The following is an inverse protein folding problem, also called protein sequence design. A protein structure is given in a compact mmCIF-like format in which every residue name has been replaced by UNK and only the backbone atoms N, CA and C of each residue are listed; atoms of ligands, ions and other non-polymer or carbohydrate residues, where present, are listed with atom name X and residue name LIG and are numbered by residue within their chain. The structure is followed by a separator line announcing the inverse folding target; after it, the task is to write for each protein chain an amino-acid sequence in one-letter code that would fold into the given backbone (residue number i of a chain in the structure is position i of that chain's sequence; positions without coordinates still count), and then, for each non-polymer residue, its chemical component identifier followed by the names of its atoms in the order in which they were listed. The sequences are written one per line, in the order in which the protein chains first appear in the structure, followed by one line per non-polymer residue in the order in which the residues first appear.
data_IF_421471533911
#
_entry.id   IF_421471533911
#
_cell.length_a   1.000
_cell.length_b   1.000
_cell.length_c   1.000
_cell.angle_alpha   90.00
_cell.angle_beta   90.00
_cell.angle_gamma   90.00
#
_symmetry.space_group_name_H-M   'P 1'
#
loop_
_entity.id
_entity.type
_entity.pdbx_description
1 polymer ?
#
# COMPACT_ATOMS: atom_id res chain seq x y z
N UNK A 1 15.42 -68.51 9.52
CA UNK A 1 14.21 -67.74 9.21
C UNK A 1 15.26 -66.45 9.36
N UNK A 2 15.70 -65.78 7.82
CA UNK A 2 16.22 -65.08 7.88
C UNK A 2 15.56 -63.40 7.59
N UNK A 3 15.86 -62.43 8.19
CA UNK A 3 14.63 -61.10 7.99
C UNK A 3 15.71 -60.32 6.72
N UNK A 4 15.39 -60.12 5.95
CA UNK A 4 15.75 -58.83 5.16
C UNK A 4 16.07 -57.51 5.52
N UNK A 5 16.70 -56.74 5.43
CA UNK A 5 16.47 -55.32 5.44
C UNK A 5 15.57 -54.65 4.72
N UNK A 6 14.80 -53.53 4.97
CA UNK A 6 14.04 -52.88 3.65
C UNK A 6 15.16 -51.73 3.11
N UNK A 7 14.91 -52.04 1.90
CA UNK A 7 15.18 -51.21 0.84
C UNK A 7 14.52 -49.28 0.74
N UNK A 8 16.04 -48.67 1.15
CA UNK A 8 15.57 -47.39 1.35
C UNK A 8 15.44 -46.73 -0.40
N UNK A 9 14.53 -46.28 -1.26
CA UNK A 9 14.28 -45.80 -1.86
C UNK A 9 14.51 -43.91 -2.00
N UNK A 10 15.20 -43.67 -2.37
CA UNK A 10 15.31 -42.14 -2.60
C UNK A 10 14.91 -41.95 -3.80
N UNK A 11 13.53 -41.14 -3.70
CA UNK A 11 13.08 -40.06 -4.85
C UNK A 11 13.86 -38.99 -4.62
N UNK A 12 14.62 -38.96 -6.29
CA UNK A 12 15.12 -37.50 -6.17
C UNK A 12 13.91 -36.07 -6.44
N UNK A 13 14.13 -35.29 -5.45
CA UNK A 13 13.38 -34.13 -5.35
C UNK A 13 13.29 -33.49 -6.50
N UNK A 14 12.09 -32.94 -6.81
CA UNK A 14 12.13 -32.55 -8.48
C UNK A 14 12.66 -30.16 -7.59
N UNK A 15 13.74 -29.84 -8.69
CA UNK A 15 13.35 -28.73 -8.38
C UNK A 15 12.63 -27.92 -9.27
N UNK A 16 11.52 -27.39 -7.87
CA UNK A 16 10.45 -25.85 -8.02
C UNK A 16 11.65 -24.78 -9.05
N UNK A 17 11.07 -24.25 -10.10
CA UNK A 17 11.92 -23.47 -10.58
C UNK A 17 11.03 -22.21 -9.98
N UNK A 18 12.10 -21.12 -9.30
CA UNK A 18 11.19 -19.77 -8.57
C UNK A 18 11.06 -19.17 -9.84
N UNK A 19 9.81 -19.54 -10.37
CA UNK A 19 9.51 -18.08 -11.65
C UNK A 19 9.37 -16.66 -10.74
N UNK A 20 10.48 -16.15 -11.25
CA UNK A 20 10.16 -14.39 -10.69
C UNK A 20 9.46 -14.06 -11.12
N UNK A 21 7.85 -14.37 -10.27
CA UNK A 21 6.61 -13.53 -10.35
C UNK A 21 6.95 -12.22 -11.14
N UNK A 22 6.21 -11.78 -11.87
CA UNK A 22 6.01 -10.83 -12.49
C UNK A 22 4.61 -10.19 -12.00
N UNK A 23 4.42 -9.12 -11.43
CA UNK A 23 3.14 -8.43 -11.35
C UNK A 23 3.31 -6.75 -11.27
N UNK A 24 3.09 -6.20 -12.26
CA UNK A 24 2.29 -4.94 -12.41
C UNK A 24 1.11 -4.66 -13.18
N UNK A 25 0.16 -5.17 -13.03
CA UNK A 25 -0.97 -4.66 -14.00
C UNK A 25 -1.95 -3.22 -13.19
N UNK A 26 -1.80 -2.04 -13.48
CA UNK A 26 -2.40 -0.85 -13.43
C UNK A 26 -3.77 -1.11 -14.26
N UNK A 27 -4.91 -0.22 -13.95
CA UNK A 27 -6.16 0.37 -15.13
C UNK A 27 -5.57 -0.01 -16.37
N UNK A 28 -6.18 -0.62 -16.81
CA UNK A 28 -5.54 -0.94 -18.39
C UNK A 28 -5.82 0.06 -19.46
N UNK A 29 -7.06 1.00 -19.53
CA UNK A 29 -7.62 2.08 -19.83
C UNK A 29 -6.72 3.21 -20.57
N UNK A 30 -5.96 3.13 -19.60
CA UNK A 30 -4.39 4.21 -20.10
C UNK A 30 -3.68 3.65 -20.74
N UNK A 31 -3.59 2.25 -21.43
CA UNK A 31 -2.60 1.81 -21.98
C UNK A 31 -3.29 1.48 -23.15
N UNK A 32 -4.59 1.70 -23.75
CA UNK A 32 -4.86 1.79 -25.12
C UNK A 32 -4.17 3.04 -25.93
N UNK A 33 -3.60 4.10 -25.16
CA UNK A 33 -2.99 5.29 -25.93
C UNK A 33 -1.52 4.75 -26.56
N UNK A 34 -1.12 5.29 -27.66
CA UNK A 34 0.60 5.13 -27.91
C UNK A 34 1.05 6.17 -27.45
N UNK A 35 2.47 5.47 -26.57
CA UNK A 35 2.94 6.59 -25.99
C UNK A 35 4.89 5.97 -26.85
N UNK A 36 5.63 6.93 -26.36
CA UNK A 36 6.88 6.63 -26.85
C UNK A 36 7.20 6.56 -25.67
N UNK A 37 6.56 6.73 -24.03
CA UNK A 37 7.29 6.99 -22.68
C UNK A 37 6.53 5.22 -22.20
N UNK A 38 7.11 5.10 -21.03
CA UNK A 38 6.70 3.90 -20.36
C UNK A 38 5.31 3.65 -19.38
N UNK A 39 4.96 2.95 -18.56
CA UNK A 39 3.91 3.14 -17.62
C UNK A 39 4.25 4.33 -16.69
N UNK A 40 3.13 4.64 -16.08
CA UNK A 40 3.19 5.53 -15.07
C UNK A 40 4.06 5.25 -13.94
N UNK A 41 3.91 4.01 -13.78
CA UNK A 41 4.09 2.61 -12.60
C UNK A 41 5.36 2.20 -13.25
N UNK A 42 6.42 2.11 -12.38
CA UNK A 42 7.68 1.97 -13.19
C UNK A 42 7.82 0.40 -12.84
N UNK A 43 7.63 -0.43 -13.60
CA UNK A 43 7.31 -2.30 -13.23
C UNK A 43 8.62 -2.32 -12.33
N UNK A 44 9.99 -1.32 -12.20
CA UNK A 44 11.19 -2.11 -11.24
C UNK A 44 11.15 -1.05 -9.93
N UNK A 45 10.08 -0.23 -9.79
CA UNK A 45 10.34 0.53 -8.52
C UNK A 45 9.09 0.03 -7.48
N UNK A 46 9.81 -0.01 -6.20
CA UNK A 46 8.75 -0.58 -5.38
C UNK A 46 7.98 0.24 -4.65
N UNK A 47 7.84 1.41 -4.88
CA UNK A 47 6.65 2.60 -4.40
C UNK A 47 6.19 3.66 -5.38
N UNK A 48 5.27 4.03 -5.14
CA UNK A 48 5.24 5.65 -5.68
C UNK A 48 3.88 6.29 -4.55
N UNK A 49 3.99 7.73 -4.71
CA UNK A 49 3.59 8.63 -4.24
C UNK A 49 1.97 8.64 -4.97
N UNK A 50 0.65 9.05 -4.39
CA UNK A 50 -0.53 8.33 -4.78
C UNK A 50 -1.39 9.11 -3.77
N UNK A 51 -2.76 9.92 -4.19
CA UNK A 51 -3.82 9.75 -3.32
C UNK A 51 -4.94 8.52 -3.48
N UNK A 52 -5.06 8.16 -2.10
CA UNK A 52 -6.06 6.67 -1.93
C UNK A 52 -7.06 7.07 -1.40
N UNK A 53 -8.17 6.71 -2.27
CA UNK A 53 -9.57 6.82 -1.98
C UNK A 53 -10.15 5.37 -1.76
N UNK A 54 -10.25 4.91 -0.07
CA UNK A 54 -10.49 3.54 -0.07
C UNK A 54 -12.24 3.92 0.97
N UNK A 55 -12.64 4.85 0.43
CA UNK A 55 -14.37 4.79 1.09
C UNK A 55 -15.27 3.96 0.76
N UNK A 56 -15.10 3.28 -0.74
CA UNK A 56 -16.03 2.92 -0.77
C UNK A 56 -15.66 0.90 -1.31
N UNK A 57 -14.99 0.53 0.26
CA UNK A 57 -14.62 -0.67 0.10
C UNK A 57 -15.81 -1.68 0.21
N UNK A 58 -17.08 -1.02 1.06
CA UNK A 58 -17.94 -2.18 1.02
C UNK A 58 -18.03 -1.66 2.71
N UNK A 59 -19.37 -2.44 3.41
CA UNK A 59 -20.34 -2.07 4.89
C UNK A 59 -18.95 -2.69 5.80
N UNK A 60 -18.21 -4.01 5.37
CA UNK A 60 -16.89 -4.32 6.50
C UNK A 60 -16.23 -3.69 7.29
N UNK A 61 -15.73 -2.55 6.05
CA UNK A 61 -14.41 -1.65 5.61
C UNK A 61 -14.67 -0.31 6.64
N UNK A 62 -14.06 0.62 6.78
CA UNK A 62 -13.69 1.63 7.52
C UNK A 62 -14.44 2.76 6.08
N UNK A 63 -15.22 3.63 6.01
CA UNK A 63 -15.79 3.83 5.47
C UNK A 63 -15.56 5.98 5.32
N UNK A 64 -14.82 6.10 6.33
CA UNK A 64 -13.72 7.28 6.16
C UNK A 64 -12.26 6.88 5.62
N UNK A 65 -12.14 5.97 5.23
CA UNK A 65 -10.53 5.82 4.96
C UNK A 65 -9.84 6.63 3.52
N UNK A 66 -9.89 7.56 3.74
CA UNK A 66 -8.76 8.69 2.58
C UNK A 66 -7.39 8.81 2.76
N UNK A 67 -6.40 8.73 2.07
CA UNK A 67 -5.23 9.06 2.09
C UNK A 67 -5.02 9.68 1.63
N UNK A 68 -4.82 11.40 1.40
CA UNK A 68 -4.20 12.39 0.71
C UNK A 68 -2.73 12.15 0.17
N UNK A 69 -2.13 12.07 0.67
CA UNK A 69 -0.45 11.64 0.80
C UNK A 69 -0.16 10.22 0.86
N UNK A 70 -0.45 9.51 0.27
CA UNK A 70 -0.20 7.86 0.30
C UNK A 70 0.93 7.64 -0.42
N UNK A 71 1.55 6.54 -0.17
CA UNK A 71 2.80 5.77 -0.41
C UNK A 71 2.17 4.47 -0.92
N UNK A 72 1.95 4.32 -2.25
CA UNK A 72 1.24 3.34 -2.74
C UNK A 72 2.70 2.07 -2.52
N UNK A 73 2.93 0.88 -2.02
CA UNK A 73 4.09 -0.26 -2.31
C UNK A 73 3.49 -1.66 -2.41
N UNK A 74 4.61 -1.65 -3.57
CA UNK A 74 4.54 -3.09 -4.46
C UNK A 74 5.13 -3.78 -3.27
N UNK A 75 3.74 -4.50 -2.41
CA UNK A 75 4.63 -5.44 -1.46
C UNK A 75 5.13 -7.20 -1.85
N UNK A 76 4.29 -7.28 -3.15
CA UNK A 76 4.78 -8.62 -3.51
C UNK A 76 3.11 -9.60 -3.86
N UNK A 77 3.44 -10.48 -4.77
CA UNK A 77 2.49 -11.47 -5.15
C UNK A 77 0.91 -10.73 -5.59
N UNK A 78 1.49 -9.69 -6.33
CA UNK A 78 -0.22 -8.85 -6.71
C UNK A 78 -0.72 -8.34 -5.53
N UNK A 79 -0.04 -8.36 -4.26
CA UNK A 79 -0.34 -7.23 -2.75
C UNK A 79 0.75 -6.21 -2.96
N UNK A 80 -0.43 -5.56 -2.87
CA UNK A 80 -0.61 -3.41 -2.68
C UNK A 80 -0.45 -3.34 -1.35
N UNK A 81 -0.07 -1.98 -0.89
CA UNK A 81 0.20 -1.84 0.21
C UNK A 81 -0.08 0.21 -0.07
N UNK A 82 -0.82 0.93 1.10
CA UNK A 82 -0.62 2.03 0.91
C UNK A 82 -0.70 2.80 2.55
N UNK A 83 0.86 3.32 2.32
CA UNK A 83 1.35 3.97 3.94
C UNK A 83 1.01 5.37 3.84
N UNK A 84 -0.25 6.01 4.69
CA UNK A 84 -0.59 7.31 4.90
C UNK A 84 0.51 7.99 5.79
N UNK A 85 1.44 8.78 5.11
CA UNK A 85 2.13 9.81 5.30
C UNK A 85 1.76 10.57 6.52
N UNK A 86 0.40 10.95 6.81
CA UNK A 86 -0.30 11.90 7.76
C UNK A 86 -0.92 11.74 8.49
N UNK A 87 -0.76 10.27 8.79
CA UNK A 87 -1.31 9.23 10.02
C UNK A 87 -0.38 8.16 10.69
N UNK A 88 0.91 8.34 9.33
CA UNK A 88 1.82 7.12 9.96
C UNK A 88 1.20 6.12 10.32
N UNK A 89 0.65 5.21 9.11
CA UNK A 89 -0.21 4.60 9.42
C UNK A 89 -0.33 3.31 8.12
N UNK A 90 -0.76 2.11 7.91
CA UNK A 90 -0.63 1.52 6.74
C UNK A 90 -2.32 1.70 6.57
N UNK A 91 -2.59 2.48 5.69
CA UNK A 91 -3.98 2.39 5.72
C UNK A 91 -4.63 1.58 4.87
N UNK A 92 -4.43 1.08 3.57
CA UNK A 92 -4.96 -0.08 3.10
C UNK A 92 -3.58 -1.63 2.68
N UNK A 93 -3.77 -2.90 2.64
CA UNK A 93 -3.71 -3.44 1.65
C UNK A 93 -4.73 -4.35 1.11
N UNK A 94 -4.05 -4.49 -0.38
CA UNK A 94 -5.49 -5.05 -1.09
C UNK A 94 -4.63 -6.18 -1.96
N UNK A 95 -5.17 -7.07 -2.37
CA UNK A 95 -4.73 -8.09 -3.73
C UNK A 95 -5.53 -7.29 -4.97
N UNK A 96 -4.41 -7.46 -6.30
CA UNK A 96 -5.28 -7.27 -7.57
C UNK A 96 -6.24 -8.01 -7.90
N UNK A 97 -6.91 -7.49 -8.61
CA UNK A 97 -8.15 -8.20 -9.38
C UNK A 97 -7.78 -9.56 -10.28
N UNK A 98 -8.19 -10.85 -10.82
CA UNK A 98 -8.05 -11.40 -11.30
C UNK A 98 -7.41 -11.16 -12.78
N UNK A 99 -8.05 -9.97 -13.41
CA UNK A 99 -7.12 -9.41 -14.56
C UNK A 99 -5.92 -8.70 -14.35
N UNK A 100 -5.16 -8.98 -13.44
CA UNK A 100 -4.27 -8.52 -12.52
C UNK A 100 -4.30 -6.68 -12.18
N UNK A 101 -5.60 -5.87 -12.27
CA UNK A 101 -5.89 -4.68 -11.96
C UNK A 101 -5.81 -4.45 -10.43
N UNK A 102 -4.78 -2.91 -10.34
CA UNK A 102 -4.85 -2.97 -8.55
C UNK A 102 -5.27 -1.70 -8.37
N UNK A 103 -5.10 -0.59 -9.01
CA UNK A 103 -5.37 0.98 -9.07
C UNK A 103 -6.02 1.65 -9.85
N UNK A 104 -6.87 2.61 -9.86
CA UNK A 104 -7.36 3.26 -11.29
C UNK A 104 -6.57 4.47 -11.22
N UNK A 105 -6.19 4.98 -12.57
CA UNK A 105 -5.45 5.58 -12.82
C UNK A 105 -5.19 7.42 -13.38
N UNK A 106 -6.93 7.55 -12.50
CA UNK A 106 -7.57 9.27 -12.57
C UNK A 106 -6.82 10.26 -11.47
N UNK A 107 -6.02 9.60 -11.25
CA UNK A 107 -4.85 10.83 -10.36
C UNK A 107 -4.28 12.27 -11.25
N UNK A 108 -4.38 13.27 -11.51
CA UNK A 108 -3.38 14.38 -11.88
C UNK A 108 -2.17 14.01 -12.30
N UNK A 109 -1.44 13.23 -11.72
CA UNK A 109 -0.54 12.69 -12.46
C UNK A 109 -0.21 11.94 -13.10
N UNK A 110 -1.09 10.61 -12.49
CA UNK A 110 -1.47 9.53 -13.51
C UNK A 110 -2.13 9.72 -14.85
N UNK A 111 -3.00 10.50 -15.17
CA UNK A 111 -4.29 10.82 -15.75
C UNK A 111 -3.36 11.69 -16.83
N UNK A 112 -2.70 12.68 -16.54
CA UNK A 112 -1.69 13.40 -16.89
C UNK A 112 -0.75 12.88 -18.22
N UNK A 113 0.19 12.00 -17.86
CA UNK A 113 1.32 11.71 -17.81
C UNK A 113 1.15 10.53 -19.31
N UNK A 114 -0.54 9.93 -19.59
CA UNK A 114 -0.91 9.66 -21.23
C UNK A 114 -1.68 10.42 -21.81
N UNK A 115 -2.45 11.11 -21.06
CA UNK A 115 -3.88 12.00 -22.20
C UNK A 115 -3.47 13.50 -21.73
N UNK A 116 -2.20 13.64 -22.97
CA UNK A 116 -2.25 15.04 -22.30
C UNK A 116 -3.21 16.16 -23.02
N UNK A 117 -2.88 16.75 -22.49
CA UNK A 117 -4.42 18.17 -22.18
C UNK A 117 -5.73 17.49 -21.68
N UNK A 118 -5.40 16.56 -21.05
CA UNK A 118 -6.79 15.93 -19.75
C UNK A 118 -6.46 16.74 -18.63
N UNK A 119 -7.30 17.68 -18.30
CA UNK A 119 -7.50 18.60 -17.03
C UNK A 119 -8.09 17.33 -16.03
N UNK A 120 -7.58 17.07 -15.36
CA UNK A 120 -8.17 16.38 -14.04
C UNK A 120 -9.35 17.11 -13.11
N UNK A 121 -10.32 16.30 -12.91
CA UNK A 121 -11.14 16.82 -12.48
C UNK A 121 -11.24 17.60 -10.91
N UNK A 122 -11.82 18.73 -10.54
CA UNK A 122 -11.64 19.68 -9.47
C UNK A 122 -12.44 18.24 -8.06
N UNK A 123 -11.86 18.36 -7.12
CA UNK A 123 -12.27 18.03 -5.81
C UNK A 123 -12.21 16.56 -5.56
N UNK A 124 -13.11 16.05 -4.71
CA UNK A 124 -12.54 14.57 -4.55
C UNK A 124 -13.28 13.26 -5.13
N UNK A 125 -14.15 13.90 -6.25
CA UNK A 125 -15.23 12.48 -6.86
C UNK A 125 -14.61 11.55 -7.73
N UNK A 126 -13.43 12.00 -8.44
CA UNK A 126 -12.91 11.23 -9.34
C UNK A 126 -11.15 11.03 -8.52
N UNK A 127 -11.02 10.29 -7.25
CA UNK A 127 -9.58 10.28 -6.72
C UNK A 127 -9.62 8.65 -7.03
N UNK A 128 -8.16 8.10 -7.15
CA UNK A 128 -7.63 6.66 -7.39
C UNK A 128 -8.45 5.92 -6.45
N UNK A 129 -8.85 4.61 -6.84
CA UNK A 129 -9.57 3.81 -5.96
C UNK A 129 -8.45 2.59 -6.35
N UNK A 130 -8.53 1.85 -5.03
CA UNK A 130 -8.02 0.36 -5.44
C UNK A 130 -8.86 -0.32 -5.95
N UNK A 131 -8.16 -1.11 -6.77
CA UNK A 131 -9.02 -2.29 -7.57
C UNK A 131 -8.06 -3.76 -7.21
N UNK A 132 -9.71 -4.79 -7.32
CA UNK A 132 -9.44 -6.05 -6.48
C UNK A 132 -10.00 -6.21 -4.75
N UNK A 133 -9.39 -7.17 -4.38
CA UNK A 133 -9.67 -7.42 -3.04
C UNK A 133 -9.10 -6.87 -1.63
N UNK A 134 -9.67 -6.07 -0.83
CA UNK A 134 -9.18 -5.71 0.61
C UNK A 134 -8.70 -6.63 1.06
N UNK A 135 -7.22 -6.70 2.17
CA UNK A 135 -7.03 -7.78 2.63
C UNK A 135 -7.47 -6.99 4.31
N UNK A 136 -6.42 -5.89 4.33
CA UNK A 136 -6.56 -5.33 5.60
C UNK A 136 -6.65 -3.68 5.26
N UNK A 137 -7.21 -3.19 6.37
CA UNK A 137 -8.27 -1.80 6.43
C UNK A 137 -7.97 -0.96 7.76
N UNK A 138 -7.46 0.05 7.87
CA UNK A 138 -7.40 0.83 9.09
C UNK A 138 -8.31 1.88 8.98
N UNK A 139 -8.97 2.49 10.03
CA UNK A 139 -9.80 3.70 10.12
C UNK A 139 -8.93 4.91 10.21
N UNK A 140 -9.75 6.15 10.47
CA UNK A 140 -8.66 7.43 10.22
C UNK A 140 -8.18 7.57 11.72
N UNK A 141 -6.80 7.21 12.17
CA UNK A 141 -6.11 7.04 13.19
C UNK A 141 -4.77 6.56 13.19
N UNK A 142 -4.16 6.80 13.88
CA UNK A 142 -2.29 6.51 13.26
C UNK A 142 -2.67 5.03 13.31
N UNK A 143 -1.31 4.57 12.71
CA UNK A 143 -1.11 3.10 13.21
C UNK A 143 -0.29 2.70 14.32
N UNK A 144 -0.09 3.18 15.35
CA UNK A 144 0.69 3.08 16.51
C UNK A 144 -0.31 3.80 17.74
N UNK A 145 0.15 3.50 18.73
CA UNK A 145 -0.31 4.04 20.07
C UNK A 145 0.90 4.42 21.08
N UNK A 146 0.46 5.18 21.84
CA UNK A 146 1.54 5.70 22.89
C UNK A 146 1.08 5.14 24.06
N UNK A 147 1.85 4.50 24.87
CA UNK A 147 1.21 3.92 26.40
C UNK A 147 1.11 1.88 26.25
N UNK A 148 0.34 1.79 27.82
CA UNK A 148 0.17 0.39 27.80
C UNK A 148 -1.37 0.47 27.81
N UNK A 149 -2.30 1.40 27.89
CA UNK A 149 -3.81 1.65 27.65
C UNK A 149 -4.05 0.57 26.05
N UNK A 150 -5.72 0.82 26.60
CA UNK A 150 -6.73 0.49 25.20
C UNK A 150 -6.38 1.73 24.46
N UNK A 151 -6.10 1.20 22.66
CA UNK A 151 -5.78 1.96 21.52
C UNK A 151 -7.01 2.90 21.77
N UNK A 152 -6.50 4.27 21.63
CA UNK A 152 -7.21 5.71 20.96
C UNK A 152 -7.52 5.54 19.45
N UNK A 153 -8.23 5.13 18.86
CA UNK A 153 -8.86 5.14 17.25
C UNK A 153 -9.82 5.95 17.29
N UNK A 154 -9.32 7.48 17.72
CA UNK A 154 -9.65 9.00 17.21
C UNK A 154 -8.56 9.24 16.52
N UNK A 155 -9.21 10.12 15.37
CA UNK A 155 -8.44 11.14 14.66
C UNK A 155 -7.71 12.17 15.28
N UNK A 156 -6.04 12.35 15.70
CA UNK A 156 -5.69 13.28 16.50
C UNK A 156 -5.64 14.60 15.78
N UNK A 157 -5.90 14.67 14.92
CA UNK A 157 -5.02 16.56 13.65
C UNK A 157 -6.22 17.18 13.69
N UNK A 158 -5.68 18.51 14.35
CA UNK A 158 -6.64 19.43 14.30
C UNK A 158 -7.22 19.73 13.03
N UNK A 159 -8.49 19.73 13.14
CA UNK A 159 -9.48 20.44 11.74
C UNK A 159 -8.97 22.27 11.22
N UNK A 160 -8.54 22.76 12.08
CA UNK A 160 -8.00 24.17 11.82
C UNK A 160 -9.45 24.72 11.10
N UNK A 161 -8.89 25.14 9.98
CA UNK A 161 -10.17 25.67 9.30
C UNK A 161 -11.05 24.76 8.22
N UNK A 162 -10.71 23.54 8.58
CA UNK A 162 -11.38 22.48 7.14
C UNK A 162 -12.48 22.65 7.68
N UNK A 163 -13.64 22.42 6.48
CA UNK A 163 -14.80 21.99 6.64
C UNK A 163 -15.29 20.85 7.67
N UNK A 164 -16.77 21.21 7.74
CA UNK A 164 -17.82 19.95 8.22
C UNK A 164 -17.13 18.76 7.68
N UNK A 165 -16.95 17.37 8.02
CA UNK A 165 -17.09 16.37 7.37
C UNK A 165 -15.64 16.19 6.29
N UNK A 166 -15.00 17.17 6.15
CA UNK A 166 -13.77 16.98 5.57
C UNK A 166 -12.57 16.22 6.78
N UNK A 167 -12.41 15.04 5.71
CA UNK A 167 -11.30 13.89 6.43
C UNK A 167 -9.76 14.39 5.69
N UNK A 168 -9.44 15.06 4.89
CA UNK A 168 -7.82 15.33 4.05
C UNK A 168 -7.42 16.19 4.54
N UNK A 169 -6.90 15.64 6.35
CA UNK A 169 -6.31 16.88 6.91
C UNK A 169 -5.36 16.97 6.65
N UNK A 170 -4.23 17.80 7.34
CA UNK A 170 -2.83 17.86 7.31
C UNK A 170 -2.04 16.72 8.00
N UNK A 171 -0.71 17.11 8.17
CA UNK A 171 -0.39 15.16 8.96
C UNK A 171 -0.32 15.56 10.43
N UNK A 172 -0.29 14.54 11.28
CA UNK A 172 -0.38 14.29 12.37
C UNK A 172 0.11 15.65 13.08
N UNK A 173 -0.29 16.18 14.78
CA UNK A 173 0.31 16.93 15.42
C UNK A 173 1.95 16.19 15.80
N UNK A 174 3.34 17.17 15.42
CA UNK A 174 4.58 17.25 15.65
C UNK A 174 4.89 16.30 16.89
N UNK A 175 4.29 16.68 18.04
CA UNK A 175 4.07 16.29 19.19
C UNK A 175 4.05 14.93 19.34
N UNK A 176 3.23 13.78 18.30
CA UNK A 176 2.53 12.95 18.13
C UNK A 176 3.71 12.14 17.08
N UNK A 177 4.48 12.31 16.26
CA UNK A 177 4.69 11.69 15.50
C UNK A 177 5.42 12.74 14.60
N UNK A 178 5.81 11.98 13.32
CA UNK A 178 6.64 13.06 12.51
C UNK A 178 7.06 12.11 11.47
N UNK A 179 6.68 12.07 9.86
CA UNK A 179 7.33 11.82 8.97
C UNK A 179 8.57 12.12 8.42
N UNK A 180 9.48 11.11 8.31
CA UNK A 180 10.88 11.94 7.75
C UNK A 180 11.78 11.38 6.81
N UNK A 181 10.88 10.24 6.29
CA UNK A 181 11.19 9.65 4.58
C UNK A 181 11.23 8.66 4.53
N UNK A 182 11.57 8.21 3.23
CA UNK A 182 11.89 6.77 2.82
C UNK A 182 13.82 6.52 2.59
N UNK A 183 13.82 5.46 2.66
CA UNK A 183 15.08 4.69 2.41
C UNK A 183 15.07 3.76 1.01
N UNK A 184 15.35 3.23 0.16
CA UNK A 184 15.43 1.86 -0.16
C UNK A 184 17.07 1.48 -0.11
N UNK A 185 16.72 0.01 0.82
CA UNK A 185 17.55 -0.76 1.05
C UNK A 185 17.42 -1.99 0.02
N UNK A 186 18.21 -1.89 -1.64
CA UNK A 186 18.01 -2.94 -2.89
C UNK A 186 16.91 -2.38 -2.91
N UNK A 187 15.96 -3.87 -2.90
CA UNK A 187 14.66 -3.76 -2.91
C UNK A 187 13.62 -3.35 -2.18
N UNK A 188 14.09 -3.57 -1.02
CA UNK A 188 13.49 -3.05 0.22
C UNK A 188 13.13 -1.46 0.69
N UNK A 189 11.87 -1.04 0.50
CA UNK A 189 11.26 0.24 1.10
C UNK A 189 11.52 0.43 2.21
N UNK A 190 12.02 1.08 3.25
CA UNK A 190 12.24 1.17 4.79
C UNK A 190 11.55 2.89 5.04
N UNK A 191 10.63 2.66 5.28
CA UNK A 191 9.65 3.65 5.94
C UNK A 191 9.92 4.11 7.03
N UNK A 192 10.45 5.50 7.21
CA UNK A 192 11.23 6.41 8.45
C UNK A 192 10.67 6.87 9.18
N UNK A 193 9.91 7.15 10.16
CA UNK A 193 8.90 8.01 11.29
C UNK A 193 9.41 8.69 12.32
N UNK A 194 9.15 9.13 13.02
CA UNK A 194 8.85 9.15 14.80
C UNK A 194 7.61 8.71 15.49
N UNK A 195 7.27 8.17 16.44
CA UNK A 195 6.28 7.89 17.41
C UNK A 195 6.69 8.38 18.79
N UNK A 196 6.21 9.70 19.04
CA UNK A 196 6.75 10.31 20.32
C UNK A 196 8.37 10.99 20.34
N UNK A 197 8.93 10.53 20.94
CA UNK A 197 10.45 10.37 20.59
C UNK A 197 10.94 9.50 20.42
N UNK A 198 10.35 8.38 20.01
CA UNK A 198 10.77 7.39 19.11
C UNK A 198 10.92 7.37 17.56
N UNK A 199 12.04 7.10 17.08
CA UNK A 199 12.26 7.08 15.59
C UNK A 199 11.95 5.40 15.62
N UNK A 200 11.69 5.06 14.08
CA UNK A 200 10.60 3.97 13.44
C UNK A 200 11.04 3.70 12.27
N UNK A 201 11.74 2.76 11.78
CA UNK A 201 12.15 2.54 10.35
C UNK A 201 11.27 1.49 10.53
N UNK A 202 10.51 1.13 9.41
CA UNK A 202 9.53 -0.58 9.42
C UNK A 202 9.74 -0.59 7.51
N UNK A 203 9.55 -1.62 7.11
CA UNK A 203 9.63 -2.36 5.84
C UNK A 203 8.24 -3.40 6.10
N UNK A 204 7.34 -3.15 4.80
CA UNK A 204 6.42 -4.43 4.61
C UNK A 204 6.14 -4.74 3.37
N UNK A 205 6.31 -6.55 3.57
CA UNK A 205 5.87 -7.42 2.38
C UNK A 205 4.96 -8.39 2.76
N UNK A 206 4.59 -8.89 1.26
CA UNK A 206 3.90 -9.80 1.62
C UNK A 206 4.64 -11.43 1.51
N UNK A 207 4.17 -12.31 2.09
CA UNK A 207 4.60 -13.59 1.84
C UNK A 207 3.29 -14.46 1.89
N UNK A 208 3.53 -15.41 0.55
CA UNK A 208 2.45 -16.12 0.88
C UNK A 208 1.53 -16.75 1.80
N UNK A 209 3.02 -17.35 2.96
CA UNK A 209 2.49 -18.47 3.81
C UNK A 209 2.71 -17.51 5.47
N UNK A 210 2.77 -16.30 5.19
CA UNK A 210 2.92 -15.66 6.40
C UNK A 210 1.81 -14.12 6.42
N UNK A 211 1.78 -14.19 5.32
CA UNK A 211 0.42 -13.31 5.21
C UNK A 211 1.23 -11.74 4.90
N UNK A 212 0.85 -10.36 5.12
CA UNK A 212 1.38 -9.12 5.52
C UNK A 212 2.66 -9.13 6.82
N UNK A 213 3.42 -8.85 6.55
CA UNK A 213 4.67 -9.00 7.50
C UNK A 213 5.59 -7.28 7.36
N UNK A 214 5.17 -6.95 8.55
CA UNK A 214 5.60 -5.99 9.09
C UNK A 214 6.98 -6.10 10.07
N UNK A 215 8.24 -5.85 9.25
CA UNK A 215 9.88 -5.61 10.71
C UNK A 215 10.20 -3.88 10.71
N UNK A 216 9.54 -3.88 11.89
CA UNK A 216 10.04 -2.62 12.78
C UNK A 216 11.44 -2.87 13.48
N UNK A 217 12.75 -1.94 12.86
CA UNK A 217 13.49 -1.58 14.07
C UNK A 217 13.78 -0.69 14.60
#
# INVERSE_FOLDING_TARGET
MVKRPPRIVFAPLAAALLMAGAATAQDKNHLKLESPWASFVEPDFPFFGQVLDARDLGGDWPGDNLTPRGLILQLGEGVHGCFDTDLLRLALVWRESDEGEWLTMNSMAAGSYRLPQQKAGAGQKDLPRPLGTPLLANGLYPGWFVGAGAPDLTDPRERGTAQEGEIGLGPIPEKLGQWKGLRLDGTTVRIEYTVGSTEVSESISYHQELGVVRVLS
#
